data_IF_811931065306
#
_entry.id   IF_811931065306
#
_cell.length_a   1.000
_cell.length_b   1.000
_cell.length_c   1.000
_cell.angle_alpha   90.00
_cell.angle_beta   90.00
_cell.angle_gamma   90.00
#
_symmetry.space_group_name_H-M   'P 1'
#
loop_
_entity.id
_entity.type
_entity.pdbx_description
1 polymer ?
#
# COMPACT_ATOMS: atom_id res chain seq x y z
N UNK A 1 -1.22 38.29 15.65
CA UNK A 1 0.08 38.81 16.28
C UNK A 1 -0.36 40.08 17.15
N UNK A 2 -0.39 40.55 18.39
CA UNK A 2 -0.46 41.46 19.01
C UNK A 2 1.07 42.30 19.17
N UNK A 3 1.17 43.46 18.34
CA UNK A 3 2.27 44.17 18.13
C UNK A 3 2.76 44.53 17.14
N UNK A 4 1.95 45.04 16.46
CA UNK A 4 2.20 45.60 15.04
C UNK A 4 1.56 46.97 15.20
N UNK A 5 0.30 47.62 15.76
CA UNK A 5 -0.26 49.18 15.82
C UNK A 5 -1.28 48.26 15.13
N UNK A 6 -2.12 47.15 14.42
CA UNK A 6 -3.02 46.84 13.95
C UNK A 6 -3.78 46.48 14.51
N UNK A 7 -5.39 46.55 14.11
CA UNK A 7 -6.42 45.45 15.05
C UNK A 7 -6.23 44.21 15.32
N UNK A 8 -6.05 43.77 16.16
CA UNK A 8 -6.82 42.02 16.20
C UNK A 8 -7.01 41.45 15.02
N UNK A 9 -6.73 40.55 14.58
CA UNK A 9 -7.07 40.05 13.28
C UNK A 9 -8.21 38.93 13.70
N UNK A 10 -9.36 39.70 13.10
CA UNK A 10 -10.83 39.06 13.72
C UNK A 10 -10.96 37.54 12.15
N UNK A 11 -10.76 36.64 12.98
CA UNK A 11 -11.27 35.48 12.82
C UNK A 11 -12.42 35.10 12.59
N UNK A 12 -13.22 36.01 12.84
CA UNK A 12 -14.69 35.36 13.07
C UNK A 12 -15.65 35.44 11.87
N UNK A 13 -14.85 36.17 11.06
CA UNK A 13 -15.31 36.58 9.40
C UNK A 13 -15.18 34.99 8.38
N UNK A 14 -14.04 34.19 8.93
CA UNK A 14 -13.59 33.48 8.14
C UNK A 14 -14.69 32.09 8.45
N UNK A 15 -15.67 31.46 7.85
CA UNK A 15 -16.68 30.59 8.50
C UNK A 15 -16.04 29.85 7.80
N UNK A 16 -15.37 29.35 6.85
CA UNK A 16 -14.63 27.84 6.12
C UNK A 16 -13.69 27.72 7.51
N UNK A 17 -13.30 27.89 8.06
CA UNK A 17 -12.19 27.29 9.55
C UNK A 17 -13.15 27.28 10.71
N UNK A 18 -14.74 26.96 10.81
CA UNK A 18 -15.56 26.74 12.01
C UNK A 18 -16.33 25.79 11.66
N UNK A 19 -16.40 24.68 13.06
CA UNK A 19 -17.57 23.62 12.32
C UNK A 19 -19.17 24.06 12.47
N UNK A 20 -19.63 23.26 12.65
CA UNK A 20 -21.29 23.25 13.35
C UNK A 20 -21.27 23.80 14.38
N UNK A 21 -20.89 23.55 14.78
CA UNK A 21 -20.84 23.97 16.91
C UNK A 21 -20.02 25.13 16.99
N UNK A 22 -18.97 25.81 16.04
CA UNK A 22 -18.70 27.17 16.04
C UNK A 22 -16.83 27.06 16.46
N UNK A 23 -16.63 25.50 16.99
CA UNK A 23 -15.22 25.61 16.65
C UNK A 23 -14.84 25.52 15.51
N UNK A 24 -12.84 25.95 15.78
CA UNK A 24 -12.09 26.09 14.44
C UNK A 24 -11.61 24.64 14.12
N UNK A 25 -11.30 24.47 13.37
CA UNK A 25 -10.83 23.33 13.36
C UNK A 25 -9.61 22.89 13.34
N UNK A 26 -8.57 21.39 14.18
CA UNK A 26 -7.64 21.24 14.25
C UNK A 26 -7.30 20.04 13.87
N UNK A 27 -6.74 20.23 12.45
CA UNK A 27 -6.58 19.07 11.55
C UNK A 27 -5.31 18.77 11.58
N UNK A 28 -4.52 17.19 12.32
CA UNK A 28 -3.14 17.27 11.53
C UNK A 28 -3.56 15.77 10.66
N UNK A 29 -3.12 16.88 9.65
CA UNK A 29 -2.80 16.42 8.12
C UNK A 29 -1.87 15.01 8.09
N UNK A 30 -1.03 15.56 9.01
CA UNK A 30 0.16 13.84 8.67
C UNK A 30 -0.30 12.69 9.67
N UNK A 31 -1.05 12.95 10.51
CA UNK A 31 -1.83 11.81 11.46
C UNK A 31 -2.81 11.46 10.75
N UNK A 32 -3.89 12.24 10.36
CA UNK A 32 -4.65 12.21 9.17
C UNK A 32 -4.80 11.26 7.97
N UNK A 33 -3.12 11.30 7.37
CA UNK A 33 -3.00 10.73 6.21
C UNK A 33 -2.58 9.19 6.85
N UNK A 34 -2.05 8.75 8.18
CA UNK A 34 -1.25 7.78 8.48
C UNK A 34 -2.63 6.68 9.05
N UNK A 35 -2.62 6.03 8.99
CA UNK A 35 -2.84 4.63 9.55
C UNK A 35 -2.39 4.22 10.67
N UNK A 36 -2.39 3.41 11.89
CA UNK A 36 -1.84 3.51 13.03
C UNK A 36 -2.19 1.78 13.26
N UNK A 37 -3.35 1.04 12.50
CA UNK A 37 -3.09 -0.45 12.92
C UNK A 37 -3.17 -0.70 11.27
N UNK A 38 -1.68 -0.71 10.63
CA UNK A 38 -2.02 -1.36 9.40
C UNK A 38 -1.41 -2.50 9.42
N UNK A 39 -2.03 -3.88 8.86
CA UNK A 39 -1.93 -4.96 8.92
C UNK A 39 -0.79 -5.88 8.15
N UNK A 40 -0.25 -6.90 8.63
CA UNK A 40 0.61 -7.26 8.06
C UNK A 40 0.13 -9.23 7.83
N UNK A 41 -0.05 -9.65 7.25
CA UNK A 41 -0.69 -11.13 6.83
C UNK A 41 0.80 -11.98 6.16
N UNK A 42 0.50 -13.08 6.60
CA UNK A 42 1.33 -14.18 5.92
C UNK A 42 0.84 -15.90 6.44
N UNK A 43 0.89 -16.71 4.91
CA UNK A 43 -0.09 -17.95 5.25
C UNK A 43 0.58 -18.91 4.48
N UNK A 44 1.47 -19.93 5.12
CA UNK A 44 2.08 -20.34 3.90
C UNK A 44 1.27 -21.99 4.37
N UNK A 45 1.34 -22.99 3.41
CA UNK A 45 1.08 -24.46 3.26
C UNK A 45 1.91 -25.24 2.87
N UNK A 46 2.63 -26.42 3.63
CA UNK A 46 3.43 -27.01 2.07
C UNK A 46 2.92 -28.68 2.87
N UNK A 47 3.12 -29.56 1.92
CA UNK A 47 2.72 -30.67 1.62
C UNK A 47 4.23 -31.53 1.28
N UNK A 48 4.51 -32.46 1.72
CA UNK A 48 5.82 -33.38 1.64
C UNK A 48 5.77 -34.36 1.42
N UNK A 49 5.98 -35.15 0.45
CA UNK A 49 6.24 -36.92 0.80
C UNK A 49 7.46 -37.50 0.10
N UNK A 50 6.94 -38.73 -0.37
CA UNK A 50 8.16 -39.66 -0.81
C UNK A 50 8.01 -40.79 -0.46
N UNK A 51 8.49 -41.64 -1.12
CA UNK A 51 9.13 -42.87 -1.31
C UNK A 51 10.59 -43.13 -1.42
N UNK A 52 11.42 -44.28 -1.14
CA UNK A 52 12.42 -45.00 -1.91
C UNK A 52 12.65 -44.10 -2.78
N UNK A 53 12.01 -44.05 -4.02
CA UNK A 53 12.38 -43.21 -5.54
C UNK A 53 12.01 -42.45 -5.96
N UNK A 54 11.66 -41.88 -4.88
CA UNK A 54 10.92 -40.49 -5.26
C UNK A 54 10.75 -39.63 -4.22
N UNK A 55 10.96 -38.26 -4.53
CA UNK A 55 10.84 -36.91 -3.12
C UNK A 55 9.95 -35.90 -3.76
N UNK A 56 8.97 -35.52 -3.19
CA UNK A 56 8.00 -34.33 -3.71
C UNK A 56 7.90 -33.19 -2.71
N UNK A 57 7.58 -32.26 -2.78
CA UNK A 57 7.26 -31.11 -2.19
C UNK A 57 6.45 -30.10 -2.67
N UNK A 58 5.17 -30.01 -2.04
CA UNK A 58 4.10 -28.98 -2.78
C UNK A 58 4.21 -27.80 -1.59
N UNK A 59 4.46 -26.45 -2.30
CA UNK A 59 3.93 -24.88 -1.10
C UNK A 59 2.93 -24.07 -1.63
N UNK A 60 1.96 -23.47 -1.16
CA UNK A 60 1.27 -22.23 -1.34
C UNK A 60 1.57 -21.59 -0.76
N UNK A 61 1.72 -20.26 -0.97
CA UNK A 61 1.76 -18.97 0.33
C UNK A 61 0.98 -17.87 -0.42
N UNK A 62 0.15 -17.32 0.75
CA UNK A 62 -0.11 -16.24 0.43
C UNK A 62 0.49 -14.60 1.62
N UNK A 63 0.16 -13.40 0.99
CA UNK A 63 0.63 -12.64 1.94
C UNK A 63 -0.01 -11.26 1.67
N UNK A 64 -0.42 -10.58 2.47
CA UNK A 64 -1.10 -9.21 2.68
C UNK A 64 -0.46 -8.57 3.42
N UNK A 65 -0.05 -6.68 2.75
CA UNK A 65 0.54 -5.77 3.71
C UNK A 65 -0.25 -4.73 3.26
N UNK A 66 -0.23 -3.94 4.26
CA UNK A 66 -1.78 -2.62 4.12
C UNK A 66 -0.04 -1.88 4.62
N UNK A 67 -0.24 -0.46 3.35
CA UNK A 67 0.65 0.23 4.02
C UNK A 67 0.29 1.19 4.82
N UNK A 68 0.96 1.99 5.56
CA UNK A 68 0.93 2.89 6.92
C UNK A 68 0.04 4.13 6.22
N UNK A 69 0.64 4.35 4.81
CA UNK A 69 -0.19 6.01 4.61
C UNK A 69 -0.66 5.62 3.55
N UNK A 70 -3.12 5.88 4.51
CA UNK A 70 -3.91 5.62 3.73
C UNK A 70 -4.47 4.56 3.73
N UNK A 71 -3.89 3.88 4.23
CA UNK A 71 -4.06 2.43 4.22
C UNK A 71 -4.34 1.62 3.17
N UNK A 72 -5.21 0.02 3.15
CA UNK A 72 -5.06 -0.72 2.28
C UNK A 72 -5.79 -0.11 1.53
N UNK A 73 -6.19 1.20 1.31
CA UNK A 73 -7.20 1.67 0.47
C UNK A 73 -6.50 2.14 -0.60
N UNK A 74 -5.28 2.97 -0.25
CA UNK A 74 -4.13 3.45 -0.80
C UNK A 74 -2.97 2.70 -1.13
N UNK A 75 -2.38 2.51 -0.08
CA UNK A 75 -1.22 1.31 -0.73
C UNK A 75 -1.26 0.03 0.02
N UNK A 76 -1.52 -0.60 -0.53
CA UNK A 76 -1.79 -1.93 -0.12
C UNK A 76 -0.28 -3.14 -1.54
N UNK A 77 0.12 -4.26 -0.58
CA UNK A 77 0.34 -5.28 -1.59
C UNK A 77 -0.09 -6.63 -0.99
N UNK A 78 0.07 -7.50 -2.53
CA UNK A 78 -0.69 -8.72 -1.96
C UNK A 78 0.58 -9.54 -3.05
N UNK A 79 0.67 -10.87 -2.23
CA UNK A 79 1.54 -12.01 -3.32
C UNK A 79 1.14 -13.42 -2.67
N UNK A 80 0.58 -13.78 -3.79
CA UNK A 80 0.69 -15.28 -4.05
C UNK A 80 1.44 -16.00 -4.21
N UNK A 81 1.91 -17.18 -4.19
CA UNK A 81 3.20 -18.28 -4.15
C UNK A 81 2.86 -19.81 -4.36
N UNK A 82 2.93 -20.28 -5.55
CA UNK A 82 3.10 -21.64 -5.67
C UNK A 82 4.20 -22.12 -5.93
N UNK A 83 4.74 -23.68 -5.49
CA UNK A 83 6.21 -23.80 -5.65
C UNK A 83 6.02 -24.99 -5.72
N UNK A 84 6.03 -26.15 -6.72
CA UNK A 84 6.47 -27.61 -6.84
C UNK A 84 7.81 -27.95 -6.97
N UNK A 85 8.55 -28.89 -6.28
CA UNK A 85 9.20 -29.36 -6.26
C UNK A 85 9.52 -31.10 -5.81
N UNK A 86 10.07 -31.57 -7.52
CA UNK A 86 10.20 -33.15 -7.43
C UNK A 86 11.45 -33.80 -7.60
N UNK A 87 11.92 -35.08 -7.59
CA UNK A 87 13.08 -35.32 -7.42
C UNK A 87 12.85 -37.19 -7.74
N UNK A 88 12.99 -38.03 -8.76
CA UNK A 88 12.93 -39.15 -8.78
C UNK A 88 13.76 -39.76 -9.13
N UNK A 89 14.31 -40.67 -8.67
CA UNK A 89 15.29 -42.15 -8.39
C UNK A 89 15.03 -43.04 -9.67
N UNK A 90 15.55 -42.90 -11.07
CA UNK A 90 15.10 -44.59 -11.87
C UNK A 90 16.39 -45.07 -12.50
N UNK A 91 16.13 -46.63 -12.99
CA UNK A 91 17.18 -47.64 -13.26
C UNK A 91 17.73 -47.98 -11.85
N UNK A 92 17.40 -48.13 -10.39
CA UNK A 92 18.24 -48.55 -9.61
C UNK A 92 18.84 -47.38 -9.20
N UNK A 93 18.73 -45.94 -9.13
CA UNK A 93 19.40 -44.94 -8.62
C UNK A 93 20.51 -44.49 -9.80
N UNK A 94 20.21 -45.03 -10.98
CA UNK A 94 21.57 -44.93 -11.90
C UNK A 94 21.06 -43.77 -12.55
N UNK A 95 19.92 -43.27 -12.73
CA UNK A 95 19.14 -41.97 -13.33
C UNK A 95 18.40 -41.04 -12.41
N UNK A 96 18.91 -39.84 -11.92
CA UNK A 96 17.83 -39.32 -11.12
C UNK A 96 17.68 -37.87 -12.34
N UNK A 97 16.18 -37.66 -12.21
CA UNK A 97 15.88 -36.30 -12.48
C UNK A 97 14.85 -35.83 -11.17
N UNK A 98 15.00 -34.27 -11.65
CA UNK A 98 14.70 -33.29 -10.71
C UNK A 98 13.87 -31.97 -11.44
N UNK A 99 13.01 -31.48 -10.78
CA UNK A 99 11.92 -31.04 -11.14
C UNK A 99 12.05 -29.27 -10.20
N UNK A 100 11.87 -28.55 -10.36
CA UNK A 100 11.83 -26.81 -9.42
C UNK A 100 10.76 -26.00 -10.25
N UNK A 101 9.63 -25.80 -10.38
CA UNK A 101 8.77 -25.09 -10.93
C UNK A 101 8.21 -24.33 -9.31
N UNK A 102 8.65 -22.41 -9.98
CA UNK A 102 7.64 -21.39 -8.80
C UNK A 102 6.77 -20.98 -9.60
N UNK A 103 5.75 -20.58 -9.47
CA UNK A 103 4.36 -18.98 -10.06
C UNK A 103 4.42 -18.25 -8.38
N UNK A 104 4.45 -16.94 -9.82
CA UNK A 104 4.24 -16.22 -8.09
C UNK A 104 3.52 -14.63 -9.12
N UNK A 105 2.36 -14.35 -8.27
CA UNK A 105 1.34 -13.24 -8.25
C UNK A 105 1.10 -12.38 -7.91
N UNK A 106 1.72 -11.17 -7.73
CA UNK A 106 1.79 -9.84 -6.86
C UNK A 106 1.37 -8.92 -7.58
N UNK A 107 0.28 -8.35 -6.29
CA UNK A 107 -0.56 -6.99 -7.11
C UNK A 107 -0.01 -5.88 -5.60
N UNK A 108 0.56 -4.83 -6.35
CA UNK A 108 0.68 -3.69 -5.64
C UNK A 108 -0.54 -2.30 -6.21
N UNK A 109 -0.35 -1.95 -5.20
CA UNK A 109 -0.80 -0.57 -5.25
C UNK A 109 -0.06 0.76 -3.95
N UNK A 110 -0.05 2.03 -4.56
CA UNK A 110 0.76 2.53 -3.48
C UNK A 110 0.94 4.61 -4.03
N UNK A 111 1.76 4.60 -2.60
CA UNK A 111 1.80 6.18 -2.89
C UNK A 111 2.79 6.64 -3.62
N UNK A 112 2.84 8.06 -4.00
CA UNK A 112 4.01 8.72 -4.34
C UNK A 112 4.84 8.72 -4.42
N UNK A 113 5.88 8.27 -4.57
CA UNK A 113 7.98 8.72 -4.00
C UNK A 113 8.44 9.10 -4.42
N UNK A 114 9.13 10.61 -4.36
CA UNK A 114 9.71 11.00 -5.08
C UNK A 114 10.60 12.37 -4.16
N UNK A 115 10.91 13.30 -4.77
CA UNK A 115 11.46 14.63 -3.99
C UNK A 115 11.01 15.65 -2.72
N UNK A 116 10.98 16.20 -2.75
CA UNK A 116 10.35 17.29 -1.46
C UNK A 116 9.44 17.96 -1.94
N UNK A 117 9.24 18.20 -3.70
CA UNK A 117 8.34 18.69 -4.05
C UNK A 117 7.01 18.30 -4.95
N UNK A 118 7.31 16.33 -5.17
CA UNK A 118 6.34 15.59 -6.00
C UNK A 118 6.44 14.07 -4.75
N UNK A 119 5.78 14.21 -3.76
CA UNK A 119 5.33 13.38 -3.12
C UNK A 119 4.13 13.22 -2.19
N UNK A 120 3.73 12.09 -1.90
CA UNK A 120 1.62 11.89 -1.81
C UNK A 120 1.75 13.22 -0.24
N UNK A 121 2.92 13.42 0.75
CA UNK A 121 2.92 13.88 1.96
C UNK A 121 2.88 15.25 1.94
N UNK A 122 3.88 15.50 0.79
CA UNK A 122 3.88 17.18 0.70
C UNK A 122 3.39 18.30 0.96
N UNK A 123 1.69 17.83 0.77
CA UNK A 123 0.56 18.66 0.92
C UNK A 123 0.48 19.18 2.71
N UNK A 124 0.09 17.84 3.50
CA UNK A 124 0.40 17.62 5.03
C UNK A 124 0.88 18.57 5.61
N UNK A 125 2.48 19.08 5.21
CA UNK A 125 3.17 20.24 5.96
C UNK A 125 2.59 21.57 5.44
N UNK A 126 2.10 21.74 4.17
CA UNK A 126 1.77 23.08 4.06
C UNK A 126 0.24 23.83 3.91
N UNK A 127 -0.46 22.88 3.76
CA UNK A 127 -1.98 22.96 4.22
C UNK A 127 -2.25 23.00 5.68
N UNK A 128 -3.16 24.48 6.17
CA UNK A 128 -2.94 25.09 7.67
C UNK A 128 -4.15 23.95 8.14
N UNK A 129 -3.95 23.57 9.40
CA UNK A 129 -4.60 22.97 10.37
C UNK A 129 -5.80 23.05 10.84
N UNK A 130 -5.99 24.41 10.04
CA UNK A 130 -7.62 25.14 10.45
C UNK A 130 -8.64 24.52 9.60
N UNK A 131 -8.09 23.99 8.22
CA UNK A 131 -8.86 23.33 7.01
C UNK A 131 -9.68 22.27 7.58
N UNK A 132 -10.99 21.97 7.60
CA UNK A 132 -11.60 19.97 7.50
C UNK A 132 -10.70 19.28 6.70
N UNK A 133 -10.93 18.58 7.07
CA UNK A 133 -10.99 16.92 5.81
C UNK A 133 -12.09 16.73 5.00
N UNK A 134 -13.25 17.00 5.56
CA UNK A 134 -14.49 16.74 4.74
C UNK A 134 -15.31 18.21 4.96
N UNK A 135 -16.29 17.83 4.15
CA UNK A 135 -16.78 19.23 3.96
C UNK A 135 -18.36 19.06 3.17
N UNK A 136 -19.33 19.76 3.43
CA UNK A 136 -20.51 19.95 3.24
C UNK A 136 -20.62 20.28 1.75
N UNK A 137 -19.65 21.07 1.30
CA UNK A 137 -19.53 21.80 -0.30
C UNK A 137 -20.10 20.59 -1.25
N UNK A 138 -19.70 19.58 -1.26
CA UNK A 138 -20.00 18.17 -2.29
C UNK A 138 -19.27 18.71 -3.34
N UNK A 139 -18.43 19.47 -3.61
CA UNK A 139 -17.73 19.98 -5.10
C UNK A 139 -17.56 18.62 -5.40
N UNK A 140 -17.73 18.08 -6.63
CA UNK A 140 -17.66 16.80 -7.84
C UNK A 140 -18.45 16.02 -7.25
N UNK A 141 -19.07 15.77 -5.91
CA UNK A 141 -19.69 14.49 -5.63
C UNK A 141 -18.83 13.98 -4.35
N UNK A 142 -17.44 14.55 -3.89
CA UNK A 142 -16.40 14.58 -3.06
C UNK A 142 -16.70 14.68 -1.80
N UNK A 143 -17.09 13.74 -0.71
CA UNK A 143 -16.76 14.27 0.26
C UNK A 143 -15.23 14.92 1.25
N UNK A 144 -14.52 14.90 0.51
CA UNK A 144 -13.46 15.60 0.64
C UNK A 144 -13.55 17.15 0.65
N UNK A 145 -13.31 17.56 1.60
CA UNK A 145 -13.16 19.55 1.79
C UNK A 145 -12.40 20.12 0.25
N UNK A 146 -13.16 20.83 -0.65
CA UNK A 146 -12.34 21.99 -1.55
C UNK A 146 -12.82 23.24 -1.25
N UNK A 147 -11.35 23.66 -1.38
CA UNK A 147 -11.24 25.03 -0.78
C UNK A 147 -11.17 26.35 -1.71
N UNK A 148 -11.89 25.68 -2.89
CA UNK A 148 -12.05 27.06 -3.87
C UNK A 148 -12.73 28.26 -3.80
N UNK A 149 -13.94 27.77 -2.82
CA UNK A 149 -14.93 28.66 -2.48
C UNK A 149 -14.39 29.07 -0.80
N UNK A 150 -13.39 28.53 -0.27
CA UNK A 150 -12.79 29.02 1.34
C UNK A 150 -12.60 30.92 1.65
N UNK A 151 -13.27 31.13 2.36
CA UNK A 151 -12.91 32.38 2.70
C UNK A 151 -11.75 33.08 3.77
N UNK A 152 -10.90 31.77 3.58
CA UNK A 152 -9.90 31.84 4.71
C UNK A 152 -8.74 31.54 3.30
N UNK A 153 -8.57 30.51 2.50
CA UNK A 153 -7.58 30.30 1.72
C UNK A 153 -7.86 29.73 0.82
N UNK A 154 -8.24 30.37 -0.49
CA UNK A 154 -7.97 29.35 -1.55
C UNK A 154 -6.98 28.07 -1.99
N UNK A 155 -5.93 28.18 -1.90
CA UNK A 155 -4.76 27.48 -1.95
C UNK A 155 -4.52 26.66 -1.07
N UNK A 156 -5.25 25.97 -0.02
CA UNK A 156 -4.64 25.39 0.70
C UNK A 156 -5.11 23.95 0.38
N UNK A 157 -6.21 23.40 -0.68
CA UNK A 157 -6.57 21.86 -0.94
C UNK A 157 -6.37 21.26 0.12
N UNK A 158 -6.77 19.90 -0.20
CA UNK A 158 -6.94 19.02 0.67
C UNK A 158 -6.07 17.56 0.08
N UNK A 159 -4.82 17.36 1.30
CA UNK A 159 -3.62 16.64 0.83
C UNK A 159 -4.30 15.15 0.89
N UNK A 160 -4.98 14.87 2.13
CA UNK A 160 -5.76 13.41 2.27
C UNK A 160 -7.11 13.27 1.13
N UNK A 161 -7.80 14.11 0.90
CA UNK A 161 -8.38 13.72 -0.32
C UNK A 161 -7.70 13.83 -1.89
N UNK A 162 -6.83 14.61 -1.97
CA UNK A 162 -5.92 13.87 -2.96
C UNK A 162 -5.17 13.20 -2.91
N UNK A 163 -4.84 12.28 -1.47
CA UNK A 163 -4.10 11.23 -1.60
C UNK A 163 -5.11 9.82 -2.21
N UNK A 164 -6.47 9.91 -1.39
CA UNK A 164 -7.16 9.15 -1.47
C UNK A 164 -8.06 9.07 -2.92
N UNK A 165 -7.67 9.67 -4.03
CA UNK A 165 -8.13 10.15 -5.15
C UNK A 165 -7.31 9.50 -6.03
N UNK A 166 -5.79 9.82 -5.69
CA UNK A 166 -4.98 9.85 -6.80
C UNK A 166 -4.54 8.51 -6.69
N UNK A 167 -4.01 7.84 -5.66
CA UNK A 167 -3.76 6.51 -5.77
C UNK A 167 -4.48 4.68 -6.02
N UNK A 168 -5.09 5.29 -7.64
CA UNK A 168 -5.62 4.19 -8.18
C UNK A 168 -5.03 3.40 -8.80
N UNK A 169 -3.34 3.63 -9.09
CA UNK A 169 -2.55 2.97 -10.22
C UNK A 169 -2.28 1.34 -9.23
N UNK A 170 -2.70 0.21 -9.66
CA UNK A 170 -3.02 -1.16 -9.25
C UNK A 170 -1.62 -2.17 -10.60
N UNK A 171 -0.64 -2.58 -10.06
CA UNK A 171 0.03 -3.34 -10.75
C UNK A 171 0.13 -4.49 -10.58
N UNK A 172 -0.52 -5.11 -12.06
CA UNK A 172 -0.76 -6.79 -11.47
C UNK A 172 0.59 -7.55 -12.17
N UNK A 173 1.22 -8.59 -11.54
CA UNK A 173 2.61 -9.20 -12.30
C UNK A 173 3.01 -10.38 -11.73
N UNK A 174 2.23 -11.43 -12.83
CA UNK A 174 2.82 -12.72 -12.81
C UNK A 174 4.08 -13.22 -13.25
N UNK A 175 5.07 -14.33 -12.35
CA UNK A 175 6.14 -14.61 -12.69
C UNK A 175 6.42 -16.08 -12.55
N UNK A 176 6.57 -16.79 -13.93
CA UNK A 176 6.84 -17.96 -13.54
C UNK A 176 8.39 -18.86 -13.32
N UNK A 177 8.76 -19.34 -13.26
CA UNK A 177 10.14 -19.87 -13.09
C UNK A 177 10.01 -21.46 -12.98
N UNK A 178 11.09 -22.27 -13.66
CA UNK A 178 11.02 -23.14 -14.25
C UNK A 178 12.42 -23.71 -14.25
N UNK A 179 12.85 -24.96 -13.59
CA UNK A 179 14.00 -25.57 -13.64
C UNK A 179 14.29 -26.94 -13.91
N UNK A 180 14.52 -27.65 -14.75
CA UNK A 180 14.43 -29.62 -14.72
C UNK A 180 16.18 -29.50 -14.81
N UNK A 181 16.31 -30.95 -14.34
CA UNK A 181 17.86 -30.93 -14.59
C UNK A 181 17.85 -32.91 -14.63
N UNK A 182 18.49 -33.82 -14.79
CA UNK A 182 19.32 -34.66 -15.20
C UNK A 182 20.84 -35.37 -14.22
N UNK A 183 20.93 -36.36 -13.59
CA UNK A 183 22.05 -36.77 -13.22
C UNK A 183 22.14 -38.14 -13.55
N UNK A 184 23.50 -38.48 -14.43
CA UNK A 184 23.71 -40.08 -14.50
C UNK A 184 24.68 -40.57 -13.64
N UNK A 185 24.32 -41.61 -12.98
CA UNK A 185 25.29 -42.35 -12.06
C UNK A 185 25.65 -43.66 -12.69
N UNK A 186 26.15 -44.09 -13.96
CA UNK A 186 26.39 -45.52 -14.45
C UNK A 186 27.32 -46.52 -13.71
N UNK A 187 27.89 -45.87 -12.27
CA UNK A 187 28.87 -47.00 -11.47
C UNK A 187 28.54 -46.18 -10.12
N UNK A 188 28.02 -47.27 -8.81
CA UNK A 188 27.77 -46.83 -7.51
C UNK A 188 29.05 -46.84 -7.68
N UNK A 189 29.99 -45.83 -7.09
CA UNK A 189 31.31 -45.45 -6.06
C UNK A 189 30.92 -46.29 -4.50
#
# INVERSE_FOLDING_TARGET
>A
ALNSGLSAYDWSQYQSIYDANGNVYDTDWVDTMFKDNATTESYTLGVTGGSATSTYALSLGYMSQEGIVGGSDVSNYSRYNFRVNSEHKLFKDILKVGEQVSFVYKMNNGISVGNQYNNTLRGAFGTSPIAPVYSDNNLYDSPYNDTSTSDWNKGDGNPYGLMMTDSNNENKTATFSGNVYAELQPVKI
#
